data_IF_336293750538
#
_entry.id   IF_336293750538
#
_cell.length_a   1.000
_cell.length_b   1.000
_cell.length_c   1.000
_cell.angle_alpha   90.00
_cell.angle_beta   90.00
_cell.angle_gamma   90.00
#
_symmetry.space_group_name_H-M   'P 1'
#
loop_
_entity.id
_entity.type
_entity.pdbx_description
1 polymer ?
#
# COMPACT_ATOMS: atom_id res chain seq x y z
N UNK A 1 -4.00 -9.57 12.36
CA UNK A 1 -5.21 -9.80 11.92
C UNK A 1 -4.88 -10.79 11.15
N UNK A 2 -5.89 -12.19 11.32
CA UNK A 2 -5.59 -13.06 10.10
C UNK A 2 -6.99 -12.94 8.96
N UNK A 3 -6.45 -13.81 8.16
CA UNK A 3 -7.57 -13.13 6.95
C UNK A 3 -9.01 -14.04 7.13
N UNK A 4 -9.03 -14.94 7.94
CA UNK A 4 -10.48 -15.94 8.71
C UNK A 4 -11.27 -14.93 9.49
N UNK A 5 -10.54 -13.71 9.65
CA UNK A 5 -11.32 -12.47 10.76
C UNK A 5 -11.88 -11.58 10.02
N UNK A 6 -11.20 -11.54 8.35
CA UNK A 6 -11.20 -10.40 7.82
C UNK A 6 -13.33 -10.24 7.62
N UNK A 7 -13.64 -11.32 7.08
CA UNK A 7 -14.98 -11.16 6.62
C UNK A 7 -15.88 -10.59 7.91
N UNK A 8 -15.48 -11.38 8.80
CA UNK A 8 -16.65 -10.73 10.20
C UNK A 8 -15.96 -9.10 10.60
N UNK A 9 -14.86 -8.83 10.57
CA UNK A 9 -14.05 -7.34 10.81
C UNK A 9 -14.96 -6.49 9.89
N UNK A 10 -14.70 -6.48 8.98
CA UNK A 10 -15.06 -5.46 7.82
C UNK A 10 -16.67 -5.32 7.89
N UNK A 11 -17.53 -5.92 8.82
CA UNK A 11 -18.71 -6.17 8.68
C UNK A 11 -19.28 -5.23 10.24
N UNK A 12 -18.25 -5.23 10.85
CA UNK A 12 -18.72 -4.68 12.35
C UNK A 12 -18.66 -3.00 11.58
N UNK A 13 -19.85 -2.06 13.28
CA UNK A 13 -20.35 -0.82 13.32
C UNK A 13 -18.66 -0.01 13.00
N UNK A 14 -18.04 -0.31 13.69
CA UNK A 14 -16.79 0.63 13.72
C UNK A 14 -16.19 0.78 12.54
N UNK A 15 -16.13 -0.93 11.52
CA UNK A 15 -15.54 -0.77 10.14
C UNK A 15 -16.19 -0.29 9.21
N UNK A 16 -17.53 -0.26 9.19
CA UNK A 16 -18.84 -0.22 8.65
C UNK A 16 -18.25 1.90 8.48
N UNK A 17 -18.08 2.25 9.52
CA UNK A 17 -18.76 3.24 9.82
C UNK A 17 -16.82 4.09 9.59
N UNK A 18 -16.00 3.57 9.55
CA UNK A 18 -14.62 4.23 8.62
C UNK A 18 -14.45 3.69 7.55
N UNK A 19 -14.93 2.76 7.04
CA UNK A 19 -15.40 2.68 5.28
C UNK A 19 -15.87 3.88 4.77
N UNK A 20 -17.42 3.90 5.37
CA UNK A 20 -18.56 4.91 4.45
C UNK A 20 -17.58 6.50 4.89
N UNK A 21 -16.80 6.60 5.70
CA UNK A 21 -15.68 8.33 5.61
C UNK A 21 -14.93 7.97 4.90
N UNK A 22 -14.17 6.79 4.78
CA UNK A 22 -12.88 6.82 3.82
C UNK A 22 -13.40 6.71 2.53
N UNK A 23 -14.65 6.19 1.64
CA UNK A 23 -15.02 5.81 0.56
C UNK A 23 -16.09 6.38 0.34
N UNK A 24 -16.86 6.79 1.41
CA UNK A 24 -18.38 7.40 0.76
C UNK A 24 -19.41 6.33 0.85
N UNK A 25 -20.49 6.93 1.56
CA UNK A 25 -21.40 5.60 2.10
C UNK A 25 -22.33 4.99 1.10
N UNK A 26 -22.16 4.66 -0.61
CA UNK A 26 -22.59 3.75 -1.27
C UNK A 26 -21.21 3.11 -1.70
N UNK A 27 -20.34 3.21 -1.17
CA UNK A 27 -19.16 2.38 -1.52
C UNK A 27 -18.25 1.50 -0.45
N UNK A 28 -19.00 1.75 0.75
CA UNK A 28 -18.41 1.12 2.16
C UNK A 28 -18.47 -0.55 1.85
N UNK A 29 -19.65 -0.99 0.82
CA UNK A 29 -19.54 -2.93 0.78
C UNK A 29 -18.83 -3.24 -0.54
N UNK A 30 -18.36 -2.30 -1.24
CA UNK A 30 -17.62 -2.42 -2.39
C UNK A 30 -16.13 -2.91 -1.72
N UNK A 31 -15.75 -1.51 -1.03
CA UNK A 31 -14.08 -1.68 -0.15
C UNK A 31 -14.04 -2.59 0.90
N UNK A 32 -15.10 -3.62 1.32
CA UNK A 32 -15.32 -4.27 2.66
C UNK A 32 -14.88 -5.37 1.51
N UNK A 33 -15.47 -5.35 0.48
CA UNK A 33 -14.79 -6.68 -0.64
C UNK A 33 -14.06 -6.89 -0.68
N UNK A 34 -13.30 -5.61 -1.63
CA UNK A 34 -11.86 -5.64 -1.29
C UNK A 34 -10.70 -5.83 -0.83
N UNK A 35 -11.08 -5.01 0.44
CA UNK A 35 -10.07 -5.79 1.68
C UNK A 35 -9.83 -7.51 2.02
N UNK A 36 -11.10 -7.73 1.94
CA UNK A 36 -11.30 -9.50 1.59
C UNK A 36 -10.59 -9.86 0.95
N UNK A 37 -10.40 -9.70 -0.83
CA UNK A 37 -9.44 -9.61 -1.54
C UNK A 37 -8.17 -9.62 -1.25
N UNK A 38 -7.56 -8.52 -0.99
CA UNK A 38 -6.16 -8.55 -0.26
C UNK A 38 -5.82 -9.40 0.66
N UNK A 39 -6.75 -10.14 1.85
CA UNK A 39 -6.41 -10.78 2.73
C UNK A 39 -6.60 -12.25 2.07
N UNK A 40 -6.90 -12.47 1.14
CA UNK A 40 -7.53 -14.00 0.36
C UNK A 40 -6.34 -14.10 -0.12
N UNK A 41 -5.22 -13.22 -0.86
CA UNK A 41 -4.17 -13.18 -1.78
C UNK A 41 -3.24 -12.80 -0.77
N UNK A 42 -3.05 -12.20 0.41
CA UNK A 42 -2.15 -12.21 1.13
C UNK A 42 -2.12 -14.03 2.06
N UNK A 43 -2.74 -14.31 2.04
CA UNK A 43 -2.80 -15.76 2.68
C UNK A 43 -2.43 -16.80 2.18
N UNK A 44 -2.76 -16.69 0.06
CA UNK A 44 -2.67 -17.45 -0.48
C UNK A 44 -0.62 -17.70 -0.87
N UNK A 45 -0.07 -16.81 -0.91
CA UNK A 45 1.10 -16.03 -1.30
C UNK A 45 1.85 -16.55 -0.27
N UNK A 46 1.69 -15.70 1.01
CA UNK A 46 2.19 -16.41 2.41
C UNK A 46 1.68 -17.02 3.60
N UNK A 47 0.91 -17.70 3.34
CA UNK A 47 0.38 -18.52 4.41
C UNK A 47 -0.58 -17.75 5.33
N UNK A 48 -0.88 -18.76 6.95
CA UNK A 48 -2.16 -18.21 7.40
C UNK A 48 -0.88 -17.37 8.39
N UNK A 49 -0.94 -15.72 8.26
CA UNK A 49 0.15 -15.12 9.34
C UNK A 49 -1.05 -14.10 9.82
N UNK A 50 -0.54 -13.59 10.89
CA UNK A 50 -1.44 -12.30 11.05
C UNK A 50 -0.17 -11.10 10.14
N UNK A 51 -1.28 -9.88 9.82
CA UNK A 51 -0.86 -8.94 9.06
C UNK A 51 -2.09 -8.09 9.26
N UNK A 52 -1.52 -6.70 9.25
CA UNK A 52 -2.05 -5.58 9.42
C UNK A 52 -2.43 -4.92 7.54
N UNK A 53 -3.50 -4.25 7.70
CA UNK A 53 -3.70 -3.03 6.68
C UNK A 53 -3.19 -1.88 6.50
N UNK A 54 -2.93 -1.76 5.19
CA UNK A 54 -2.48 -0.30 5.19
C UNK A 54 -3.49 0.10 3.91
N UNK A 55 -3.79 1.62 3.71
CA UNK A 55 -4.24 2.46 2.75
C UNK A 55 -3.89 3.84 2.44
N UNK A 56 -3.25 3.89 1.49
CA UNK A 56 -2.35 4.82 0.39
C UNK A 56 -3.24 5.62 -0.28
N UNK A 57 -3.94 6.69 0.02
CA UNK A 57 -4.48 7.43 -0.96
C UNK A 57 -4.09 7.85 -2.02
N UNK A 58 -4.78 8.40 -3.13
CA UNK A 58 -3.74 9.08 -4.24
C UNK A 58 -4.22 10.55 -4.03
N UNK A 59 -3.96 11.20 -4.86
CA UNK A 59 -4.13 13.17 -5.18
C UNK A 59 -4.45 13.15 -6.41
N UNK A 60 -5.46 14.30 -6.27
CA UNK A 60 -5.46 15.32 -7.71
C UNK A 60 -4.78 16.76 -7.82
N UNK A 61 -4.40 17.21 -8.67
CA UNK A 61 -3.96 18.08 -8.25
C UNK A 61 -4.50 18.94 -8.91
N UNK A 62 -4.90 20.08 -8.13
CA UNK A 62 -6.15 21.07 -8.25
C UNK A 62 -5.28 22.56 -9.55
N UNK A 63 -3.92 22.99 -9.11
CA UNK A 63 -3.38 23.54 -9.88
C UNK A 63 -2.06 23.87 -9.45
N UNK A 64 -1.02 23.87 -10.30
CA UNK A 64 0.52 24.01 -9.85
C UNK A 64 1.26 22.64 -10.16
N UNK A 65 0.35 21.89 -10.75
CA UNK A 65 0.90 20.84 -11.48
C UNK A 65 2.66 20.30 -11.96
N UNK A 66 3.52 19.73 -11.36
CA UNK A 66 4.59 19.56 -11.20
C UNK A 66 5.79 20.42 -11.31
N UNK A 67 5.47 21.47 -10.41
CA UNK A 67 6.35 23.01 -9.82
C UNK A 67 6.53 22.91 -8.91
N UNK A 68 6.64 21.80 -7.52
CA UNK A 68 7.55 21.55 -6.58
C UNK A 68 8.73 21.37 -6.83
N UNK A 69 9.36 21.29 -7.84
CA UNK A 69 10.79 20.67 -7.71
C UNK A 69 11.56 21.96 -8.66
N UNK A 70 10.75 22.88 -8.55
CA UNK A 70 11.42 24.61 -8.86
C UNK A 70 10.93 25.34 -7.87
N UNK A 71 10.54 25.18 -7.25
CA UNK A 71 9.97 25.99 -5.70
C UNK A 71 8.86 26.73 -6.24
N UNK A 72 7.75 26.07 -6.78
CA UNK A 72 6.60 26.22 -7.22
C UNK A 72 5.46 26.22 -6.44
N UNK A 73 4.17 26.57 -6.27
CA UNK A 73 3.46 26.64 -5.30
C UNK A 73 2.21 25.28 -6.02
N UNK A 74 1.79 24.57 -5.25
CA UNK A 74 0.91 23.35 -5.25
C UNK A 74 -0.36 23.13 -4.70
N UNK A 75 -1.72 23.57 -5.43
CA UNK A 75 -2.25 22.76 -4.78
C UNK A 75 -3.12 21.58 -5.10
N UNK A 76 -2.80 20.42 -4.46
CA UNK A 76 -3.52 18.90 -4.10
C UNK A 76 -4.98 18.35 -3.15
N UNK A 77 -5.17 17.85 -3.23
CA UNK A 77 -6.29 16.95 -2.54
C UNK A 77 -5.92 15.61 -2.29
N UNK A 78 -6.16 15.18 -1.17
CA UNK A 78 -6.63 13.41 -1.36
C UNK A 78 -8.02 12.78 -1.98
N UNK A 79 -7.60 12.08 -3.23
CA UNK A 79 -9.34 11.11 -3.41
C UNK A 79 -9.29 10.09 -2.77
N UNK A 80 -11.05 9.66 -2.95
CA UNK A 80 -11.54 7.69 -2.62
C UNK A 80 -10.84 6.95 -3.49
N UNK A 81 -9.40 7.08 -3.89
CA UNK A 81 -8.95 6.37 -4.47
C UNK A 81 -7.31 5.58 -3.69
N UNK A 82 -7.43 4.87 -3.44
CA UNK A 82 -5.82 4.46 -3.35
C UNK A 82 -5.53 3.20 -3.04
N UNK A 83 -4.15 2.55 -2.87
CA UNK A 83 -3.81 1.65 -2.70
C UNK A 83 -4.06 0.56 -1.44
N UNK A 84 -4.39 -0.23 -1.33
CA UNK A 84 -4.29 -1.15 -0.08
C UNK A 84 -3.49 -2.27 -0.03
N UNK A 85 -2.81 -2.03 1.00
CA UNK A 85 -2.23 -3.80 1.04
C UNK A 85 -2.10 -4.53 2.95
N UNK A 86 -1.91 -5.52 2.66
CA UNK A 86 -1.75 -6.14 4.04
C UNK A 86 -0.42 -6.80 4.11
N UNK A 87 0.23 -6.22 5.24
CA UNK A 87 1.70 -6.11 5.12
C UNK A 87 2.19 -6.80 6.57
N UNK A 88 3.05 -7.95 6.86
CA UNK A 88 3.11 -8.29 7.78
C UNK A 88 5.12 -8.32 7.83
N UNK A 89 5.78 -8.69 9.45
CA UNK A 89 7.04 -8.74 9.22
C UNK A 89 7.38 -10.50 8.68
N UNK A 90 8.40 -10.72 8.14
CA UNK A 90 8.84 -11.84 7.90
C UNK A 90 10.00 -12.22 8.59
N UNK A 91 10.70 -11.43 9.08
CA UNK A 91 11.71 -12.01 9.76
C UNK A 91 13.14 -12.10 8.71
N UNK A 92 12.84 -11.65 8.08
CA UNK A 92 14.36 -11.10 6.81
C UNK A 92 14.76 -9.76 6.26
N UNK A 93 15.61 -9.89 6.14
CA UNK A 93 15.83 -8.30 5.52
C UNK A 93 15.61 -8.25 3.68
N UNK A 94 15.00 -9.00 3.47
CA UNK A 94 13.91 -8.82 2.08
C UNK A 94 12.39 -8.09 2.26
N UNK A 95 12.46 -7.50 1.56
CA UNK A 95 10.73 -7.16 1.07
C UNK A 95 10.01 -8.06 -0.16
N UNK A 96 9.13 -9.18 0.07
CA UNK A 96 8.17 -9.90 -0.82
C UNK A 96 7.00 -9.13 -0.97
N UNK A 97 6.52 -8.51 -2.11
CA UNK A 97 5.75 -7.92 -2.68
C UNK A 97 5.47 -7.93 -3.96
N UNK A 98 3.74 -8.56 -3.57
CA UNK A 98 2.89 -9.20 -4.83
C UNK A 98 1.98 -7.77 -4.84
N UNK A 99 1.49 -7.33 -6.32
CA UNK A 99 0.85 -7.00 -7.07
C UNK A 99 0.16 -7.53 -7.66
N UNK A 100 -1.62 -7.63 -7.14
CA UNK A 100 -2.15 -8.31 -7.85
C UNK A 100 -2.98 -8.10 -9.02
N UNK A 101 -3.48 -6.15 -8.82
CA UNK A 101 -3.50 -5.36 -9.71
C UNK A 101 -2.29 -5.54 -11.48
N UNK A 102 -1.39 -5.50 -11.02
CA UNK A 102 -0.15 -5.33 -12.14
C UNK A 102 0.30 -7.17 -12.46
N UNK A 103 0.34 -7.70 -11.62
CA UNK A 103 0.37 -9.32 -11.98
C UNK A 103 2.05 -9.43 -11.33
N UNK A 104 2.66 -8.72 -10.52
CA UNK A 104 3.87 -8.43 -10.13
C UNK A 104 4.23 -9.41 -8.75
N UNK A 105 5.07 -9.50 -9.05
CA UNK A 105 6.15 -10.36 -7.93
C UNK A 105 7.38 -9.59 -7.89
N UNK A 106 7.69 -8.84 -6.79
CA UNK A 106 9.24 -8.40 -6.59
C UNK A 106 9.82 -8.92 -5.01
N UNK A 107 11.20 -9.27 -5.03
CA UNK A 107 11.71 -9.49 -4.04
C UNK A 107 12.25 -8.07 -4.26
N UNK A 108 12.99 -7.48 -3.13
CA UNK A 108 13.76 -6.57 -2.77
C UNK A 108 14.89 -6.91 -1.54
N UNK A 109 15.99 -6.85 -1.93
CA UNK A 109 17.15 -7.30 -0.99
C UNK A 109 17.27 -5.58 -0.18
N UNK A 110 17.10 -6.04 1.07
CA UNK A 110 17.58 -4.79 1.61
C UNK A 110 19.02 -4.49 2.19
N UNK A 111 19.75 -5.19 1.65
CA UNK A 111 21.10 -5.76 1.47
C UNK A 111 21.60 -4.73 0.42
N UNK A 112 20.94 -5.02 -0.94
CA UNK A 112 21.70 -4.37 -1.88
C UNK A 112 20.42 -3.50 -2.57
N UNK A 113 20.48 -2.02 -2.04
CA UNK A 113 19.88 -0.95 -2.64
C UNK A 113 20.90 -0.19 -3.64
N UNK A 114 21.64 -0.54 -3.72
CA UNK A 114 21.84 0.01 -5.03
C UNK A 114 21.27 -0.18 -6.91
N UNK A 115 21.50 1.72 -7.02
CA UNK A 115 20.67 1.61 -8.47
C UNK A 115 21.24 0.91 -9.53
N UNK A 116 20.19 0.31 -10.38
CA UNK A 116 20.18 -0.79 -11.01
C UNK A 116 19.92 0.22 -12.55
N UNK A 117 20.50 -0.36 -13.85
CA UNK A 117 20.44 -0.21 -14.95
C UNK A 117 18.89 0.44 -15.45
N UNK A 118 18.01 -0.36 -14.54
CA UNK A 118 16.05 -0.28 -14.88
C UNK A 118 16.17 1.07 -13.99
N UNK A 119 15.65 1.99 -14.55
CA UNK A 119 15.36 3.41 -14.12
C UNK A 119 14.02 3.45 -13.68
N UNK A 120 13.00 2.67 -14.12
CA UNK A 120 11.36 2.93 -13.88
C UNK A 120 11.15 1.77 -13.41
N UNK A 121 9.89 2.10 -12.88
CA UNK A 121 9.03 1.06 -12.86
C UNK A 121 8.73 0.76 -11.13
N UNK A 122 8.05 -0.01 -10.55
CA UNK A 122 8.19 -0.62 -9.34
C UNK A 122 9.51 -0.84 -8.28
N UNK A 123 10.08 -1.25 -9.01
CA UNK A 123 11.42 -2.36 -7.98
C UNK A 123 12.21 -0.97 -7.76
N UNK A 124 12.61 0.00 -8.77
CA UNK A 124 13.73 0.96 -8.96
C UNK A 124 13.25 2.18 -7.62
N UNK A 125 11.85 2.05 -7.71
CA UNK A 125 11.27 2.91 -6.95
C UNK A 125 11.00 3.24 -5.26
N UNK A 126 10.94 1.29 -5.11
CA UNK A 126 10.68 0.94 -3.68
C UNK A 126 12.51 0.92 -2.84
N UNK A 127 13.34 0.44 -4.00
CA UNK A 127 14.56 0.68 -3.78
C UNK A 127 15.35 1.82 -2.96
N UNK A 128 14.80 2.85 -3.83
CA UNK A 128 14.81 3.99 -3.59
C UNK A 128 14.26 4.57 -2.35
N UNK A 129 13.20 4.51 -1.96
CA UNK A 129 12.36 4.43 -0.80
C UNK A 129 12.83 3.91 0.57
N UNK A 130 13.08 2.59 0.56
CA UNK A 130 14.26 1.99 1.60
C UNK A 130 16.08 2.14 1.63
N UNK A 131 16.18 2.77 0.29
CA UNK A 131 17.67 3.38 1.09
C UNK A 131 17.37 5.01 1.62
N UNK A 132 16.67 5.45 1.02
CA UNK A 132 16.23 7.15 1.85
C UNK A 132 15.31 6.90 3.39
N UNK A 133 15.01 5.73 3.61
CA UNK A 133 14.65 5.16 4.88
C UNK A 133 15.87 4.82 6.23
N UNK A 134 16.51 3.83 5.69
CA UNK A 134 17.73 3.44 5.92
C UNK A 134 18.79 4.72 6.55
N UNK A 135 18.90 5.69 5.46
CA UNK A 135 19.78 6.77 5.54
C UNK A 135 19.32 7.37 6.73
N UNK A 136 18.18 7.51 6.88
CA UNK A 136 17.09 8.37 8.19
C UNK A 136 16.87 7.56 9.75
N UNK A 137 18.06 5.88 9.55
CA UNK A 137 17.95 5.37 11.00
C UNK A 137 16.22 4.72 11.12
N UNK A 138 15.69 4.58 9.79
CA UNK A 138 14.76 4.33 10.47
C UNK A 138 14.14 2.79 9.84
N UNK A 139 14.41 1.74 11.12
CA UNK A 139 14.74 0.24 11.33
C UNK A 139 13.29 -0.49 11.12
#
# INVERSE_FOLDING_TARGET
>A
MKAANVAEAVKSENAVALLKQMYGENRAEENAARYQLVADGFTKEFGDKEFEFFSAPGRTEIGGNHTDHNHGKVLAGSVHLDCVAAAAPNGTHTVNLISETYNQHLVIDLDNLAPTEKTTGTEPLLKGIFAGLLEKDVK
#
